data_IF_153041044189
#
_entry.id   IF_153041044189
#
_cell.length_a   1.000
_cell.length_b   1.000
_cell.length_c   1.000
_cell.angle_alpha   90.00
_cell.angle_beta   90.00
_cell.angle_gamma   90.00
#
_symmetry.space_group_name_H-M   'P 1'
#
loop_
_entity.id
_entity.type
_entity.pdbx_description
1 polymer ?
#
# COMPACT_ATOMS: atom_id res chain seq x y z
N UNK A 1 40.86 -19.04 35.07
CA UNK A 1 41.54 -18.02 33.92
C UNK A 1 40.39 -17.20 33.29
N UNK A 2 40.16 -16.24 34.17
CA UNK A 2 41.29 -14.96 33.94
C UNK A 2 40.79 -14.65 31.94
N UNK A 3 40.28 -13.48 32.22
CA UNK A 3 40.75 -12.07 32.20
C UNK A 3 39.74 -10.87 32.04
N UNK A 4 40.25 -9.95 33.34
CA UNK A 4 39.10 -8.90 33.30
C UNK A 4 39.40 -7.91 32.25
N UNK A 5 38.99 -6.73 32.00
CA UNK A 5 38.95 -5.34 31.05
C UNK A 5 37.56 -4.84 31.74
N UNK A 6 38.15 -3.97 32.70
CA UNK A 6 37.43 -2.88 32.98
C UNK A 6 37.68 -1.26 31.88
N UNK A 7 37.16 -0.09 32.20
CA UNK A 7 37.45 1.36 32.25
C UNK A 7 36.45 2.26 30.87
N UNK A 8 36.37 3.00 31.28
CA UNK A 8 36.39 4.22 31.71
C UNK A 8 34.62 4.58 31.50
N UNK A 9 34.43 5.61 32.40
CA UNK A 9 33.65 6.89 32.55
C UNK A 9 34.16 8.21 32.64
N UNK A 10 33.70 9.13 31.83
CA UNK A 10 33.67 10.50 32.08
C UNK A 10 32.45 11.71 31.55
N UNK A 11 32.19 12.79 32.05
CA UNK A 11 31.74 13.27 30.79
C UNK A 11 32.16 15.09 30.82
N UNK A 12 31.61 15.93 29.96
CA UNK A 12 31.97 17.31 30.08
C UNK A 12 31.30 17.74 28.52
N UNK A 13 30.96 18.54 28.27
CA UNK A 13 30.07 19.85 28.64
C UNK A 13 29.25 20.79 27.92
N UNK A 14 28.39 21.79 28.59
CA UNK A 14 27.85 22.39 27.78
C UNK A 14 28.56 23.69 26.96
N UNK A 15 27.90 24.95 25.94
CA UNK A 15 28.56 25.53 25.66
C UNK A 15 26.90 26.16 25.19
N UNK A 16 26.60 27.10 25.63
CA UNK A 16 25.74 28.18 25.10
C UNK A 16 26.34 29.61 24.76
N UNK A 17 26.17 29.98 23.49
CA UNK A 17 26.65 31.74 23.28
C UNK A 17 25.70 32.16 22.28
N UNK A 18 24.80 33.24 22.75
CA UNK A 18 23.66 33.85 22.54
C UNK A 18 24.47 34.95 21.30
N UNK A 19 24.11 35.51 20.20
CA UNK A 19 24.28 37.03 19.71
C UNK A 19 23.24 37.54 18.99
N UNK A 20 22.80 38.79 19.79
CA UNK A 20 21.74 39.41 19.20
C UNK A 20 22.17 40.43 18.17
N UNK A 21 21.70 40.85 16.84
CA UNK A 21 22.20 41.92 16.15
C UNK A 21 21.00 42.61 15.27
N UNK A 22 20.64 43.74 15.75
CA UNK A 22 19.43 44.04 15.02
C UNK A 22 20.90 45.41 14.48
N UNK A 23 20.48 45.92 13.28
CA UNK A 23 21.61 47.38 12.67
C UNK A 23 20.82 47.71 11.70
N UNK A 24 20.51 49.20 11.64
CA UNK A 24 19.55 49.60 10.89
C UNK A 24 20.60 50.88 9.93
N UNK A 25 19.50 51.04 9.04
CA UNK A 25 20.02 52.47 7.87
C UNK A 25 21.08 52.88 6.78
N UNK A 26 20.49 52.67 5.87
CA UNK A 26 20.90 54.13 4.84
C UNK A 26 21.85 54.19 3.86
N UNK A 27 21.73 53.96 2.48
CA UNK A 27 22.23 54.26 1.44
C UNK A 27 23.68 54.61 0.61
N UNK A 28 23.37 53.68 -0.68
CA UNK A 28 23.38 54.84 -2.08
C UNK A 28 23.81 53.75 -3.01
N UNK A 29 23.27 54.25 -4.28
CA UNK A 29 23.15 53.88 -6.01
C UNK A 29 23.52 52.40 -6.48
N UNK A 30 22.62 52.30 -6.95
CA UNK A 30 22.65 51.68 -8.59
C UNK A 30 21.98 50.28 -9.33
N UNK A 31 21.36 50.48 -10.32
CA UNK A 31 20.73 49.15 -10.73
C UNK A 31 21.57 48.32 -11.75
N UNK A 32 21.21 46.88 -12.07
CA UNK A 32 20.49 47.04 -12.69
C UNK A 32 19.39 45.67 -13.05
N UNK A 33 18.26 45.81 -13.41
CA UNK A 33 17.08 44.67 -13.66
C UNK A 33 17.61 43.35 -14.02
N UNK A 34 17.33 42.39 -12.83
CA UNK A 34 16.69 41.09 -13.00
C UNK A 34 15.98 40.91 -12.56
N UNK A 35 15.35 40.48 -13.91
CA UNK A 35 13.94 38.84 -14.11
C UNK A 35 13.66 38.38 -12.30
N UNK A 36 12.62 38.59 -11.92
CA UNK A 36 11.48 38.09 -11.19
C UNK A 36 10.65 36.92 -11.69
N UNK A 37 11.17 35.84 -12.20
CA UNK A 37 9.89 34.74 -12.14
C UNK A 37 10.07 34.02 -11.54
N UNK A 38 8.77 34.00 -10.27
CA UNK A 38 8.44 32.94 -9.28
C UNK A 38 7.92 31.78 -10.34
N UNK A 39 9.53 31.20 -10.00
CA UNK A 39 9.16 29.39 -10.28
C UNK A 39 8.43 29.12 -9.67
N UNK A 40 7.23 28.78 -9.42
CA UNK A 40 6.27 27.47 -8.96
C UNK A 40 7.29 25.89 -8.50
N UNK A 41 7.65 26.16 -7.48
CA UNK A 41 7.79 24.72 -6.91
C UNK A 41 6.58 23.60 -6.77
N UNK A 42 6.50 22.95 -8.18
CA UNK A 42 5.67 22.03 -8.53
C UNK A 42 6.30 21.35 -8.75
N UNK A 43 6.95 19.76 -8.69
CA UNK A 43 7.54 19.09 -9.00
C UNK A 43 8.06 18.71 -7.98
N UNK A 44 6.95 17.44 -7.57
CA UNK A 44 6.73 16.01 -6.41
C UNK A 44 5.79 15.30 -7.34
N UNK A 45 5.95 14.14 -8.18
CA UNK A 45 5.50 13.38 -8.56
C UNK A 45 6.12 12.30 -9.66
N UNK A 46 7.56 12.18 -10.00
CA UNK A 46 8.27 11.56 -10.68
C UNK A 46 9.15 10.77 -10.24
N UNK A 47 9.43 10.26 -9.46
CA UNK A 47 9.87 9.42 -8.83
C UNK A 47 8.95 7.63 -8.58
N UNK A 48 8.20 8.06 -8.50
CA UNK A 48 6.63 7.08 -7.75
C UNK A 48 7.06 6.18 -9.18
N UNK A 49 6.25 6.93 -10.25
CA UNK A 49 6.25 5.94 -11.49
C UNK A 49 7.23 4.83 -12.15
N UNK A 50 8.05 5.24 -12.09
CA UNK A 50 9.32 4.33 -12.13
C UNK A 50 9.74 3.39 -11.40
N UNK A 51 9.71 3.71 -10.37
CA UNK A 51 9.53 2.32 -9.24
C UNK A 51 8.36 1.00 -9.19
N UNK A 52 7.49 1.46 -10.16
CA UNK A 52 6.21 0.65 -10.47
C UNK A 52 6.80 -0.35 -11.28
N UNK A 53 6.97 0.28 -12.27
CA UNK A 53 7.93 -0.63 -13.18
C UNK A 53 8.75 -1.78 -12.85
N UNK A 54 9.44 -1.56 -11.81
CA UNK A 54 10.59 -2.50 -11.26
C UNK A 54 9.86 -3.83 -10.65
N UNK A 55 8.68 -3.53 -10.60
CA UNK A 55 7.89 -4.54 -10.01
C UNK A 55 8.14 -5.58 -10.66
N UNK A 56 8.87 -6.73 -10.42
CA UNK A 56 8.94 -8.10 -11.50
C UNK A 56 7.72 -8.49 -11.91
N UNK A 57 7.17 -8.58 -13.13
CA UNK A 57 6.56 -9.97 -14.24
C UNK A 57 6.08 -11.10 -13.61
N UNK A 58 5.67 -11.47 -13.26
CA UNK A 58 5.12 -13.12 -12.73
C UNK A 58 5.83 -13.89 -14.19
N UNK A 59 6.01 -13.58 -15.11
CA UNK A 59 6.73 -14.67 -16.15
C UNK A 59 7.92 -14.05 -16.31
N UNK A 60 8.89 -13.19 -15.74
CA UNK A 60 9.94 -13.21 -15.59
C UNK A 60 10.76 -13.41 -14.28
N UNK A 61 10.66 -14.56 -13.31
CA UNK A 61 11.88 -15.09 -12.13
C UNK A 61 13.38 -13.95 -12.06
N UNK A 62 13.31 -13.34 -12.64
CA UNK A 62 14.01 -12.11 -11.99
C UNK A 62 14.19 -11.09 -11.06
N UNK A 63 15.11 -11.03 -10.16
CA UNK A 63 15.00 -10.45 -8.73
C UNK A 63 14.41 -9.35 -8.74
N UNK A 64 13.55 -9.83 -7.45
CA UNK A 64 12.69 -9.07 -6.89
C UNK A 64 13.89 -7.70 -6.40
N UNK A 65 12.80 -6.72 -6.49
CA UNK A 65 13.87 -5.41 -6.06
C UNK A 65 14.39 -5.56 -4.29
N UNK A 66 15.46 -6.28 -4.53
CA UNK A 66 16.47 -6.53 -2.94
C UNK A 66 16.80 -5.08 -2.25
N UNK A 67 16.40 -4.77 -1.24
CA UNK A 67 15.36 -5.91 -0.12
C UNK A 67 14.28 -5.71 -0.32
N UNK A 68 13.07 -6.58 -0.73
CA UNK A 68 12.06 -6.83 -0.38
C UNK A 68 11.53 -7.39 0.94
N UNK A 69 10.64 -7.19 1.72
CA UNK A 69 10.01 -7.70 3.08
C UNK A 69 8.70 -7.79 2.63
N UNK A 70 8.33 -8.54 3.35
CA UNK A 70 6.55 -9.28 3.33
C UNK A 70 6.03 -9.76 4.18
N UNK A 71 5.12 -9.52 4.55
CA UNK A 71 4.19 -9.49 5.80
C UNK A 71 2.98 -9.48 6.28
N UNK A 72 2.12 -9.68 7.62
CA UNK A 72 0.66 -9.77 7.66
C UNK A 72 0.71 -8.38 8.87
N UNK A 73 -0.97 -7.16 8.75
CA UNK A 73 -1.52 -6.74 9.13
C UNK A 73 -2.00 -7.28 10.21
N UNK A 74 -1.67 -6.78 11.28
CA UNK A 74 -2.28 -7.24 12.52
C UNK A 74 -4.15 -7.00 12.79
N UNK A 75 -4.70 -8.11 13.00
CA UNK A 75 -5.49 -8.41 13.03
C UNK A 75 -6.64 -7.99 11.94
N UNK A 76 -6.12 -8.75 10.96
CA UNK A 76 -7.09 -8.25 9.43
C UNK A 76 -6.46 -9.40 8.26
N UNK A 77 -6.82 -9.67 7.40
CA UNK A 77 -6.62 -10.92 6.64
C UNK A 77 -5.73 -9.96 5.45
N UNK A 78 -4.86 -8.64 6.11
CA UNK A 78 -4.84 -8.16 4.97
C UNK A 78 -3.03 -8.75 4.61
N UNK A 79 -2.32 -8.79 3.86
CA UNK A 79 -0.72 -8.75 3.54
C UNK A 79 0.05 -7.52 3.26
N UNK A 80 1.07 -6.97 3.39
CA UNK A 80 2.46 -5.65 3.01
C UNK A 80 3.35 -6.72 2.54
N UNK A 81 3.44 -6.09 1.10
CA UNK A 81 4.76 -5.78 1.07
C UNK A 81 5.23 -4.81 0.59
N UNK A 82 7.24 -4.63 0.96
CA UNK A 82 7.47 -3.60 0.65
C UNK A 82 8.88 -3.75 0.24
N UNK A 83 9.49 -2.47 -0.98
CA UNK A 83 10.88 -3.07 -1.79
C UNK A 83 11.19 -1.52 -1.57
N UNK A 84 12.45 -1.61 -1.47
CA UNK A 84 13.64 -0.42 -1.62
C UNK A 84 14.18 -0.56 -2.90
N UNK A 85 14.36 0.71 -3.40
CA UNK A 85 15.64 0.47 -4.39
C UNK A 85 16.15 2.27 -4.05
N UNK A 86 17.24 2.38 -3.31
CA UNK A 86 17.88 3.77 -2.78
C UNK A 86 17.34 4.12 -1.77
N UNK A 87 16.96 5.72 -1.93
CA UNK A 87 16.26 6.21 -0.55
C UNK A 87 14.71 6.31 -1.09
N UNK A 88 13.78 5.44 -2.24
CA UNK A 88 12.63 5.06 -2.50
C UNK A 88 12.03 3.96 -2.39
N UNK A 89 10.92 3.65 -2.02
CA UNK A 89 10.22 2.51 -1.31
C UNK A 89 8.94 2.56 -1.72
N UNK A 90 8.49 1.22 -2.41
CA UNK A 90 7.22 0.96 -2.80
C UNK A 90 6.23 -0.13 -1.79
N UNK A 91 5.05 0.00 -1.37
CA UNK A 91 4.65 -0.79 -0.72
C UNK A 91 3.16 -1.42 -1.80
N UNK A 92 2.86 -3.10 -1.58
CA UNK A 92 1.14 -3.31 -1.79
C UNK A 92 1.14 -3.88 -0.22
N UNK A 93 -0.16 -3.50 -0.34
CA UNK A 93 -1.29 -3.67 0.67
C UNK A 93 -2.58 -4.52 -0.34
N UNK A 94 -2.76 -6.13 0.27
CA UNK A 94 -3.63 -6.22 -0.38
C UNK A 94 -4.53 -7.57 1.15
N UNK A 95 -5.88 -7.32 0.62
CA UNK A 95 -6.60 -8.54 1.33
C UNK A 95 -6.82 -9.84 0.79
N UNK A 96 -6.71 -9.47 -0.77
CA UNK A 96 -6.73 -11.07 -1.43
C UNK A 96 -7.97 -11.06 -2.15
N UNK A 97 -9.39 -9.77 -1.54
CA UNK A 97 -10.32 -10.08 -1.81
C UNK A 97 -10.95 -8.20 -2.28
N UNK A 98 -11.02 -7.46 -1.77
CA UNK A 98 -11.61 -5.85 -2.26
C UNK A 98 -10.40 -4.76 -2.09
N UNK A 99 -9.40 -4.98 -0.83
CA UNK A 99 -8.40 -3.89 -0.71
C UNK A 99 -7.09 -4.59 -1.61
N UNK A 100 -6.79 -3.57 -2.54
CA UNK A 100 -5.48 -3.52 -3.11
C UNK A 100 -5.01 -2.25 -2.77
N UNK A 101 -4.12 -1.76 -2.48
CA UNK A 101 -3.17 -0.27 -2.63
C UNK A 101 -1.90 -0.20 -3.31
N UNK A 102 -1.07 0.46 -3.96
CA UNK A 102 0.01 0.49 -4.32
C UNK A 102 0.40 2.02 -3.48
N UNK A 103 1.55 1.84 -2.55
CA UNK A 103 2.41 3.09 -2.11
C UNK A 103 3.11 3.63 -2.42
N UNK A 104 3.88 4.37 -2.37
CA UNK A 104 5.34 4.85 -3.06
C UNK A 104 5.82 6.12 -1.66
N UNK A 105 7.13 6.45 -1.82
CA UNK A 105 7.72 7.74 -1.12
C UNK A 105 8.81 7.58 -0.58
N UNK A 106 8.93 7.65 0.67
CA UNK A 106 11.18 8.06 0.70
C UNK A 106 11.32 7.37 1.90
N UNK A 107 12.56 7.13 2.13
CA UNK A 107 13.49 7.08 3.30
C UNK A 107 14.48 8.12 4.22
N UNK A 108 13.83 8.27 4.98
CA UNK A 108 14.99 8.83 6.11
C UNK A 108 15.45 7.99 6.87
N UNK A 109 17.19 7.81 6.88
CA UNK A 109 17.59 7.51 7.34
C UNK A 109 17.15 5.21 7.90
N UNK A 110 16.47 5.36 8.95
CA UNK A 110 16.07 3.69 8.93
C UNK A 110 14.15 4.00 8.79
N UNK A 111 13.74 5.21 8.61
CA UNK A 111 12.47 5.10 8.69
C UNK A 111 11.61 5.75 7.14
N UNK A 112 10.84 5.27 6.91
CA UNK A 112 9.98 5.16 5.75
C UNK A 112 8.55 5.83 5.84
N UNK A 113 8.15 7.03 4.90
CA UNK A 113 7.07 7.56 5.05
C UNK A 113 5.87 7.07 3.69
N UNK A 114 5.32 5.94 3.16
CA UNK A 114 4.60 6.12 2.12
C UNK A 114 3.38 6.24 1.99
N UNK A 115 2.64 6.81 0.86
CA UNK A 115 1.27 7.07 0.36
C UNK A 115 0.73 7.34 -0.93
N UNK A 116 -0.48 7.16 -1.20
CA UNK A 116 -1.38 6.79 -2.46
C UNK A 116 -1.94 7.47 -2.86
N UNK A 117 -2.98 7.58 -3.91
CA UNK A 117 -3.73 8.53 -4.85
C UNK A 117 -4.81 8.18 -4.16
N UNK A 118 -5.42 7.44 -3.83
CA UNK A 118 -6.58 6.76 -2.90
C UNK A 118 -6.65 7.08 -1.18
N UNK A 119 -5.60 7.96 -1.00
CA UNK A 119 -5.98 8.07 0.50
C UNK A 119 -4.99 7.26 1.57
N UNK A 120 -3.98 5.59 0.74
CA UNK A 120 -3.55 4.79 2.01
C UNK A 120 -2.32 5.39 2.26
N UNK A 121 -1.83 5.20 3.59
CA UNK A 121 -0.75 5.56 4.31
C UNK A 121 0.13 4.87 4.94
N UNK A 122 1.77 4.56 4.87
CA UNK A 122 2.18 3.45 5.59
C UNK A 122 3.40 4.42 6.20
N UNK A 123 3.62 3.84 7.30
CA UNK A 123 5.24 4.48 8.21
C UNK A 123 5.86 3.45 8.80
N UNK A 124 7.04 2.93 8.38
CA UNK A 124 7.72 2.11 8.54
C UNK A 124 8.94 2.19 9.26
N UNK A 125 9.86 1.37 9.72
CA UNK A 125 10.57 1.49 10.79
C UNK A 125 11.54 0.11 10.70
N UNK A 126 13.07 0.38 9.87
CA UNK A 126 13.30 -0.93 9.64
C UNK A 126 14.72 -1.01 10.89
N UNK A 127 14.53 -2.19 11.52
CA UNK A 127 15.10 -2.45 12.32
C UNK A 127 15.40 -4.40 13.08
N UNK A 128 17.10 -4.56 12.42
CA UNK A 128 17.62 -5.67 13.38
C UNK A 128 16.93 -7.00 11.68
N UNK A 129 16.88 -5.88 10.87
CA UNK A 129 16.64 -6.69 9.25
C UNK A 129 15.39 -6.97 9.20
N UNK A 130 14.08 -6.78 10.02
CA UNK A 130 12.76 -6.24 9.92
C UNK A 130 12.03 -5.30 9.90
N UNK A 131 11.56 -5.31 9.31
CA UNK A 131 10.67 -3.68 9.21
C UNK A 131 9.19 -3.87 9.52
N UNK A 132 8.86 -2.92 10.09
CA UNK A 132 7.67 -2.43 11.27
C UNK A 132 6.96 -1.41 11.17
N UNK A 133 5.81 -1.34 11.06
CA UNK A 133 5.17 0.08 10.93
C UNK A 133 3.72 0.03 11.57
N UNK A 134 2.88 0.88 11.06
CA UNK A 134 1.24 1.13 10.84
C UNK A 134 0.76 1.38 9.40
N UNK A 135 0.04 0.89 9.03
CA UNK A 135 -0.99 1.23 7.54
C UNK A 135 -2.07 1.25 7.91
N UNK A 136 -2.80 2.05 6.69
CA UNK A 136 -4.01 2.35 6.96
C UNK A 136 -4.49 2.93 5.70
N UNK A 137 -5.76 2.42 5.62
CA UNK A 137 -6.05 2.80 3.99
C UNK A 137 -7.77 3.12 3.83
N UNK A 138 -8.13 3.07 3.11
CA UNK A 138 -9.93 3.48 2.58
C UNK A 138 -10.70 2.20 3.12
N UNK A 139 -11.77 2.31 4.46
CA UNK A 139 -12.38 1.37 4.73
C UNK A 139 -11.09 0.44 5.99
N UNK A 140 -10.03 0.69 6.11
CA UNK A 140 -8.72 -0.11 7.18
C UNK A 140 -8.32 1.27 8.10
N UNK A 141 -8.45 0.80 9.23
CA UNK A 141 -8.34 1.58 10.67
C UNK A 141 -6.60 1.81 10.33
N UNK A 142 -5.91 2.41 11.08
CA UNK A 142 -4.55 2.15 11.31
C UNK A 142 -3.93 1.12 12.17
N UNK A 143 -3.53 0.06 11.64
CA UNK A 143 -3.13 -1.02 11.84
C UNK A 143 -1.63 -1.42 12.05
N UNK A 144 -1.17 -1.95 12.75
CA UNK A 144 0.51 -2.64 13.31
C UNK A 144 0.52 -3.61 11.71
N UNK A 145 2.15 -3.54 11.27
CA UNK A 145 2.29 -4.82 10.75
C UNK A 145 3.69 -4.90 11.15
N UNK A 146 3.78 -6.27 10.62
CA UNK A 146 5.61 -7.04 11.04
C UNK A 146 5.71 -7.26 9.88
N UNK A 147 6.78 -7.03 8.80
CA UNK A 147 7.08 -7.45 7.65
C UNK A 147 9.14 -8.10 7.94
N UNK A 148 9.00 -10.07 7.26
CA UNK A 148 10.13 -9.98 7.24
C UNK A 148 10.84 -10.25 5.97
N UNK A 149 12.55 -10.14 5.68
CA UNK A 149 12.97 -10.00 4.51
C UNK A 149 12.48 -11.07 3.44
N UNK A 150 12.26 -10.82 2.73
CA UNK A 150 11.52 -12.21 1.55
C UNK A 150 12.44 -13.44 1.37
N UNK A 151 12.31 -14.53 1.60
CA UNK A 151 12.29 -15.74 1.53
C UNK A 151 12.51 -16.09 0.12
N UNK A 152 12.77 -16.81 -0.56
CA UNK A 152 13.54 -17.06 -2.36
C UNK A 152 12.58 -17.35 -2.95
N UNK A 153 11.37 -18.13 -2.39
CA UNK A 153 9.86 -17.99 -2.99
C UNK A 153 8.65 -17.21 -2.46
N UNK A 154 8.99 -16.32 -1.70
CA UNK A 154 8.34 -15.07 -1.15
C UNK A 154 8.51 -13.61 -1.88
N UNK A 155 7.75 -12.49 -1.77
CA UNK A 155 8.29 -11.72 -2.16
C UNK A 155 6.91 -10.80 -3.05
N UNK A 156 6.77 -9.64 -3.57
CA UNK A 156 6.06 -8.86 -4.37
C UNK A 156 5.90 -8.75 -5.64
N UNK A 157 4.82 -9.27 -6.25
CA UNK A 157 4.29 -9.29 -7.38
C UNK A 157 3.42 -8.92 -8.30
N UNK A 158 3.86 -8.00 -9.53
CA UNK A 158 2.58 -7.31 -10.23
C UNK A 158 2.55 -7.88 -12.13
N UNK A 159 1.50 -8.02 -12.67
CA UNK A 159 1.31 -8.47 -13.99
C UNK A 159 0.32 -6.94 -14.63
N UNK A 160 0.68 -7.03 -15.98
CA UNK A 160 0.35 -6.13 -16.93
C UNK A 160 -0.45 -7.68 -17.86
N UNK A 161 -1.55 -6.79 -18.17
CA UNK A 161 -2.14 -8.29 -19.21
C UNK A 161 -3.47 -7.33 -19.75
N UNK A 162 -3.42 -7.57 -21.46
CA UNK A 162 -4.66 -7.01 -21.93
C UNK A 162 -5.43 -8.34 -22.68
N UNK A 163 -7.12 -8.31 -21.73
CA UNK A 163 -7.79 -9.45 -22.36
C UNK A 163 -9.00 -8.86 -22.63
N UNK A 164 -9.32 -9.49 -23.80
CA UNK A 164 -10.37 -8.86 -24.64
C UNK A 164 -10.55 -6.90 -24.90
N UNK A 165 -9.52 -6.54 -25.39
CA UNK A 165 -9.78 -5.11 -25.27
C UNK A 165 -9.62 -4.65 -24.25
N UNK A 166 -9.58 -5.04 -22.88
CA UNK A 166 -9.45 -4.46 -21.68
C UNK A 166 -8.43 -4.74 -20.84
N UNK A 167 -7.80 -3.78 -20.57
CA UNK A 167 -6.14 -3.99 -19.75
C UNK A 167 -6.47 -4.06 -18.33
N UNK A 168 -6.16 -4.87 -17.50
CA UNK A 168 -6.15 -5.74 -16.23
C UNK A 168 -4.38 -5.42 -15.79
N UNK A 169 -4.51 -4.78 -14.52
CA UNK A 169 -3.00 -5.11 -13.63
C UNK A 169 -3.98 -5.91 -12.22
N UNK A 170 -2.57 -7.15 -12.17
CA UNK A 170 -2.45 -7.75 -11.11
C UNK A 170 -1.40 -7.82 -10.41
N UNK A 171 -1.57 -7.80 -9.13
CA UNK A 171 -1.09 -7.21 -8.01
C UNK A 171 -1.24 -8.50 -6.87
N UNK A 172 0.35 -9.57 -6.62
CA UNK A 172 -0.22 -10.21 -5.26
C UNK A 172 1.39 -10.06 -4.62
N UNK A 173 1.47 -11.21 -3.36
CA UNK A 173 2.42 -11.09 -2.18
C UNK A 173 2.30 -12.96 -2.21
N UNK A 174 3.48 -13.15 -2.41
CA UNK A 174 3.08 -14.56 -1.62
C UNK A 174 4.45 -14.91 -0.67
N UNK A 175 3.73 -15.22 0.24
CA UNK A 175 4.44 -15.81 1.09
C UNK A 175 4.63 -17.09 1.99
N UNK A 176 5.20 -17.86 2.88
CA UNK A 176 5.15 -19.31 3.51
C UNK A 176 3.92 -20.00 3.42
N UNK A 177 3.08 -18.53 3.81
CA UNK A 177 1.72 -19.31 4.55
C UNK A 177 0.77 -19.24 3.34
N UNK A 178 1.03 -18.58 1.94
CA UNK A 178 0.44 -18.75 1.00
C UNK A 178 0.18 -17.21 -0.02
N UNK A 179 -0.57 -17.66 -1.28
CA UNK A 179 -0.48 -16.47 -1.63
C UNK A 179 -1.91 -15.23 -1.24
N UNK A 180 -1.93 -13.99 -1.61
CA UNK A 180 -2.70 -12.92 -1.29
C UNK A 180 -2.65 -11.96 -2.37
N UNK A 181 -3.61 -11.47 -3.42
CA UNK A 181 -3.48 -10.83 -4.53
C UNK A 181 -4.56 -10.27 -4.62
N UNK A 182 -4.69 -9.21 -6.21
CA UNK A 182 -6.38 -9.03 -6.49
C UNK A 182 -5.76 -8.90 -8.12
N UNK A 183 -6.56 -8.90 -9.12
CA UNK A 183 -6.89 -8.34 -10.11
C UNK A 183 -7.65 -7.41 -10.59
N UNK A 184 -7.58 -6.07 -11.08
CA UNK A 184 -7.47 -4.93 -11.55
C UNK A 184 -8.01 -4.85 -12.73
N UNK A 185 -9.04 -4.19 -13.57
CA UNK A 185 -9.43 -3.76 -15.12
C UNK A 185 -8.78 -2.45 -14.22
N UNK A 186 -8.03 -1.77 -15.70
CA UNK A 186 -7.98 -0.34 -16.01
C UNK A 186 -8.97 0.57 -15.57
N UNK A 187 -10.35 0.24 -15.70
CA UNK A 187 -11.59 1.21 -15.55
C UNK A 187 -11.62 1.34 -13.73
N UNK A 188 -10.97 0.56 -13.00
CA UNK A 188 -10.85 0.71 -11.37
C UNK A 188 -11.71 -0.33 -10.66
N UNK A 189 -12.44 -1.68 -11.70
CA UNK A 189 -13.24 -2.16 -11.20
C UNK A 189 -13.02 -3.70 -10.77
N UNK A 190 -12.76 -4.53 -9.82
CA UNK A 190 -11.87 -5.75 -9.33
C UNK A 190 -12.72 -6.75 -10.18
N UNK A 191 -11.53 -7.49 -11.09
CA UNK A 191 -12.27 -8.83 -11.80
C UNK A 191 -12.47 -9.68 -11.02
N UNK A 192 -11.20 -9.90 -9.62
CA UNK A 192 -10.97 -11.46 -8.86
C UNK A 192 -10.22 -11.00 -8.04
N UNK A 193 -10.51 -11.81 -6.76
CA UNK A 193 -9.63 -11.82 -5.81
C UNK A 193 -8.70 -13.07 -5.70
N UNK A 194 -7.16 -13.08 -5.45
CA UNK A 194 -6.10 -14.29 -5.81
C UNK A 194 -6.15 -14.49 -3.96
N UNK A 195 -6.17 -15.28 -3.65
CA UNK A 195 -6.05 -16.03 -2.17
C UNK A 195 -6.15 -17.53 -2.20
N UNK A 196 -5.02 -17.70 -2.14
CA UNK A 196 -4.55 -19.30 -1.91
C UNK A 196 -3.85 -19.30 -0.23
N UNK A 197 -4.23 -20.10 0.84
CA UNK A 197 -3.99 -20.41 1.66
C UNK A 197 -2.90 -22.32 1.93
N UNK A 198 -1.74 -21.99 2.04
CA UNK A 198 -0.85 -23.13 2.23
C UNK A 198 -1.70 -24.34 3.21
N UNK A 199 -2.04 -23.35 4.20
CA UNK A 199 -2.43 -24.32 5.34
C UNK A 199 -3.88 -23.89 4.86
N UNK A 200 -5.02 -23.90 4.38
CA UNK A 200 -6.13 -24.03 4.04
C UNK A 200 -6.82 -25.19 4.54
N UNK A 201 -6.16 -26.40 4.43
CA UNK A 201 -6.69 -28.15 4.55
C UNK A 201 -6.01 -27.81 6.20
N UNK A 202 -5.65 -26.55 6.45
CA UNK A 202 -5.55 -26.95 8.72
C UNK A 202 -6.19 -25.78 9.29
N UNK A 203 -7.08 -25.14 8.17
CA UNK A 203 -8.18 -23.95 8.75
C UNK A 203 -9.29 -24.41 9.24
N UNK A 204 -9.47 -24.34 10.75
CA UNK A 204 -10.85 -24.65 11.36
C UNK A 204 -12.13 -24.03 10.28
N UNK A 205 -12.89 -24.89 10.40
CA UNK A 205 -14.60 -25.06 9.72
C UNK A 205 -15.29 -23.32 9.89
N UNK A 206 -14.74 -23.52 11.21
CA UNK A 206 -15.27 -21.83 11.53
C UNK A 206 -14.51 -20.65 10.97
N UNK A 207 -13.56 -20.68 10.67
CA UNK A 207 -12.65 -19.68 9.94
C UNK A 207 -12.99 -19.22 8.40
N UNK A 208 -13.35 -20.99 8.14
CA UNK A 208 -13.92 -20.99 6.52
C UNK A 208 -15.27 -20.57 6.42
N UNK A 209 -15.95 -21.10 7.13
CA UNK A 209 -17.53 -20.45 7.11
C UNK A 209 -17.51 -18.95 7.22
N UNK A 210 -16.73 -18.40 8.26
CA UNK A 210 -16.77 -16.59 8.43
C UNK A 210 -16.28 -16.50 7.43
N UNK A 211 -15.57 -16.78 6.53
CA UNK A 211 -14.57 -16.42 5.38
C UNK A 211 -15.99 -16.11 4.30
N UNK A 212 -16.44 -17.58 4.10
CA UNK A 212 -17.84 -17.76 3.22
C UNK A 212 -18.72 -16.82 3.40
N UNK A 213 -19.05 -16.74 4.89
CA UNK A 213 -20.56 -15.14 5.11
C UNK A 213 -20.08 -14.23 4.47
N UNK A 214 -19.12 -13.79 5.14
CA UNK A 214 -18.43 -12.68 4.34
C UNK A 214 -18.36 -12.30 3.20
N UNK A 215 -17.84 -13.04 2.00
CA UNK A 215 -18.10 -13.11 1.12
C UNK A 215 -19.44 -13.07 0.44
N UNK A 216 -20.53 -14.19 0.99
CA UNK A 216 -21.77 -14.12 0.76
C UNK A 216 -22.47 -12.44 0.91
N UNK A 217 -22.48 -12.13 2.48
CA UNK A 217 -22.64 -10.67 2.68
C UNK A 217 -22.35 -9.31 1.88
N UNK A 218 -21.04 -9.69 1.34
CA UNK A 218 -20.47 -8.78 0.27
C UNK A 218 -21.44 -8.71 -0.89
N UNK A 219 -21.31 -10.02 -1.69
CA UNK A 219 -22.30 -9.54 -2.58
C UNK A 219 -23.65 -9.58 -2.73
N UNK A 220 -23.99 -9.93 -1.51
CA UNK A 220 -25.43 -8.78 -1.04
C UNK A 220 -25.47 -7.40 -1.33
N UNK A 221 -24.09 -6.91 -0.23
CA UNK A 221 -24.53 -5.53 -0.08
C UNK A 221 -23.61 -4.73 -1.88
N UNK A 222 -23.41 -5.66 -2.60
CA UNK A 222 -23.15 -5.35 -4.08
C UNK A 222 -24.29 -5.09 -4.75
N UNK A 223 -25.24 -5.99 -4.53
CA UNK A 223 -26.72 -6.68 -5.38
C UNK A 223 -27.51 -5.48 -5.03
N UNK A 224 -27.11 -5.12 -3.46
CA UNK A 224 -28.32 -4.00 -3.09
C UNK A 224 -27.64 -2.42 -3.57
N UNK A 225 -26.48 -2.20 -3.66
CA UNK A 225 -26.29 -1.30 -4.06
C UNK A 225 -26.69 -0.77 -5.70
N UNK A 226 -26.53 -2.33 -6.48
CA UNK A 226 -27.05 -2.07 -8.33
C UNK A 226 -28.41 -1.85 -7.91
N UNK A 227 -29.40 -2.69 -6.84
CA UNK A 227 -30.37 -2.72 -7.30
C UNK A 227 -31.05 -1.03 -6.55
N UNK A 228 -30.01 -0.19 -5.69
CA UNK A 228 -30.24 0.94 -5.53
C UNK A 228 -30.20 2.06 -6.72
N UNK A 229 -28.99 1.72 -7.07
CA UNK A 229 -28.53 2.06 -8.45
C UNK A 229 -29.88 2.42 -10.00
N UNK A 230 -30.05 0.83 -9.89
CA UNK A 230 -31.37 0.98 -10.70
C UNK A 230 -32.61 1.51 -10.32
N UNK A 231 -32.82 1.82 -9.13
CA UNK A 231 -34.09 2.57 -8.83
C UNK A 231 -33.89 4.22 -9.09
N UNK A 232 -32.87 4.18 -8.86
CA UNK A 232 -32.42 5.83 -9.15
C UNK A 232 -32.41 6.09 -10.78
N UNK A 233 -32.47 4.98 -11.76
CA UNK A 233 -32.60 5.42 -12.93
C UNK A 233 -34.31 6.09 -13.57
N UNK A 234 -34.37 6.83 -14.52
CA UNK A 234 -35.43 7.26 -14.84
C UNK A 234 -36.00 5.55 -15.66
N UNK A 235 -37.18 5.47 -15.17
CA UNK A 235 -37.97 4.08 -15.39
C UNK A 235 -38.62 4.44 -16.44
N UNK A 236 -37.83 3.19 -17.62
CA UNK A 236 -37.91 2.89 -18.93
C UNK A 236 -38.75 1.45 -18.43
N UNK A 237 -38.87 0.65 -19.38
CA UNK A 237 -40.12 -0.36 -18.90
C UNK A 237 -38.78 -1.41 -18.71
N UNK A 238 -37.70 -1.76 -19.13
CA UNK A 238 -37.15 -2.75 -19.06
C UNK A 238 -36.00 -3.05 -17.70
N UNK A 239 -36.38 -1.47 -17.52
CA UNK A 239 -35.80 -1.36 -15.68
C UNK A 239 -36.34 -1.69 -14.79
N UNK A 240 -38.12 -1.83 -14.89
CA UNK A 240 -38.88 -2.37 -13.95
C UNK A 240 -39.21 -3.79 -13.69
N UNK A 241 -39.08 -4.59 -14.83
CA UNK A 241 -38.78 -6.03 -15.11
C UNK A 241 -37.34 -6.48 -14.50
N UNK A 242 -36.45 -5.77 -15.06
CA UNK A 242 -35.18 -6.38 -14.00
C UNK A 242 -34.90 -6.07 -12.33
N UNK A 243 -35.72 -4.99 -11.62
CA UNK A 243 -35.62 -4.65 -10.75
C UNK A 243 -36.26 -6.07 -9.77
N UNK A 244 -37.46 -6.55 -10.42
CA UNK A 244 -38.36 -7.68 -10.13
C UNK A 244 -37.86 -8.86 -9.86
N UNK A 245 -36.95 -9.31 -10.94
CA UNK A 245 -36.14 -10.51 -11.23
C UNK A 245 -34.68 -10.28 -9.94
N UNK A 246 -34.24 -9.19 -9.44
CA UNK A 246 -33.39 -9.28 -8.53
C UNK A 246 -33.75 -9.06 -7.51
N UNK A 247 -35.18 -8.80 -7.20
CA UNK A 247 -35.67 -9.01 -6.04
C UNK A 247 -35.67 -10.10 -5.41
N UNK A 248 -36.40 -11.44 -6.63
CA UNK A 248 -36.30 -12.63 -6.16
C UNK A 248 -34.84 -13.26 -5.88
N UNK A 249 -33.84 -12.98 -6.32
CA UNK A 249 -32.67 -13.53 -5.96
C UNK A 249 -32.09 -12.69 -4.57
N UNK A 250 -32.74 -11.95 -3.54
CA UNK A 250 -32.62 -11.30 -2.30
C UNK A 250 -32.90 -12.21 -1.40
N UNK A 251 -33.84 -13.43 -1.68
CA UNK A 251 -34.81 -14.24 -0.58
C UNK A 251 -33.34 -15.14 0.25
N UNK A 252 -32.28 -14.83 -0.21
CA UNK A 252 -30.84 -15.39 -0.25
C UNK A 252 -30.27 -14.76 0.62
N UNK A 253 -30.37 -13.36 0.46
CA UNK A 253 -29.94 -12.25 1.58
C UNK A 253 -30.94 -12.02 2.52
#
# INVERSE_FOLDING_TARGET
>A
MNKKTTWILAPLAAVALSLSGCGDDSSDSAAPSTTSAAATSSGEAAPASNMMEKVPSPFVMTPQMEPTYVGSVDGSDAYVALARSGDEMIAFLCDGDQMWTWMTGTMDGDKASLSSPDGATLTASMSDGTVTGQVSAPGMPDKAFVAHPAGADEGMFRAATNRDGADYTLGWIMTADGVRGLERQANGSTAGGIAVDRNDDQMDDRQRERRQERREQLDCDEMNNYNMWLVSQPQTPPVAEMVSMNSVQMEGC
#
